data_IF_107933099156
#
_entry.id   IF_107933099156
#
_cell.length_a   1.000
_cell.length_b   1.000
_cell.length_c   1.000
_cell.angle_alpha   90.00
_cell.angle_beta   90.00
_cell.angle_gamma   90.00
#
_symmetry.space_group_name_H-M   'P 1'
#
loop_
_entity.id
_entity.type
_entity.pdbx_description
1 polymer ?
#
# COMPACT_ATOMS: atom_id res chain seq x y z
N UNK A 1 1.09 -22.66 -18.11
CA UNK A 1 0.72 -22.44 -16.82
C UNK A 1 0.03 -21.00 -17.40
N UNK A 2 -1.39 -20.98 -17.18
CA UNK A 2 -1.91 -19.56 -17.26
C UNK A 2 -1.51 -18.74 -15.87
N UNK A 3 -1.17 -17.99 -16.01
CA UNK A 3 -0.74 -17.02 -15.12
C UNK A 3 -1.87 -15.97 -13.95
N UNK A 4 -2.45 -17.00 -13.25
CA UNK A 4 -3.48 -15.72 -12.51
C UNK A 4 -3.42 -14.65 -12.42
N UNK A 5 -4.10 -13.96 -13.51
CA UNK A 5 -4.42 -12.37 -13.20
C UNK A 5 -5.03 -12.23 -11.78
N UNK A 6 -3.84 -12.27 -10.85
CA UNK A 6 -4.29 -12.08 -9.52
C UNK A 6 -4.57 -10.57 -9.35
N UNK A 7 -5.81 -10.11 -9.66
CA UNK A 7 -6.01 -8.52 -9.36
C UNK A 7 -4.91 -8.20 -8.10
N UNK A 8 -3.83 -7.95 -8.10
CA UNK A 8 -3.20 -6.86 -7.40
C UNK A 8 -3.52 -5.95 -6.56
N UNK A 9 -2.99 -5.52 -5.59
CA UNK A 9 -3.97 -3.90 -4.73
C UNK A 9 -2.70 -3.17 -5.57
N UNK A 10 -3.48 -1.74 -5.33
CA UNK A 10 -2.96 -0.53 -6.20
C UNK A 10 -0.88 -0.50 -5.31
N UNK A 11 -0.36 -0.04 -5.47
CA UNK A 11 0.76 0.55 -4.63
C UNK A 11 0.27 0.90 -3.03
N UNK A 12 -0.67 2.36 -3.30
CA UNK A 12 -1.10 3.15 -2.57
C UNK A 12 -1.42 2.66 -1.00
N UNK A 13 -2.64 1.47 -2.20
CA UNK A 13 -2.80 0.68 -0.68
C UNK A 13 -1.80 -0.23 0.04
N UNK A 14 -0.91 -0.28 -0.26
CA UNK A 14 0.42 -1.09 0.01
C UNK A 14 1.00 -0.11 1.46
N UNK A 15 1.12 1.39 0.51
CA UNK A 15 2.05 2.56 1.50
C UNK A 15 0.86 2.75 2.73
N UNK A 16 -0.21 2.44 2.89
CA UNK A 16 -1.37 3.25 3.70
C UNK A 16 -1.25 1.84 4.67
N UNK A 17 -0.85 0.71 4.53
CA UNK A 17 -1.42 -0.22 5.36
C UNK A 17 0.16 -0.27 5.76
N UNK A 18 1.19 -0.08 5.71
CA UNK A 18 2.53 0.21 6.24
C UNK A 18 2.51 1.03 7.26
N UNK A 19 2.01 2.62 6.77
CA UNK A 19 1.73 3.57 7.97
C UNK A 19 1.34 3.19 8.68
N UNK A 20 -0.26 2.96 8.77
CA UNK A 20 -1.08 2.68 9.84
C UNK A 20 -0.51 1.52 10.89
N UNK A 21 -0.18 0.08 10.02
CA UNK A 21 0.70 -0.50 11.02
C UNK A 21 1.88 -0.15 11.58
N UNK A 22 2.85 0.75 11.13
CA UNK A 22 4.03 1.38 11.52
C UNK A 22 3.73 1.81 12.70
N UNK A 23 2.45 2.92 12.54
CA UNK A 23 2.12 4.05 13.58
C UNK A 23 1.13 3.33 14.47
N UNK A 24 0.89 2.34 14.42
CA UNK A 24 -0.02 1.09 15.38
C UNK A 24 0.77 0.73 16.24
N UNK A 25 2.09 0.11 15.86
CA UNK A 25 3.20 -0.61 16.28
C UNK A 25 4.29 0.08 17.69
N UNK A 26 4.43 1.38 16.74
CA UNK A 26 4.67 2.88 17.77
C UNK A 26 4.20 2.75 18.93
N UNK A 27 2.34 3.25 18.55
CA UNK A 27 2.01 3.65 19.74
C UNK A 27 1.76 2.40 20.69
N UNK A 28 1.81 1.20 20.15
CA UNK A 28 1.30 0.09 21.25
C UNK A 28 2.78 0.09 21.96
N UNK A 29 4.18 0.60 21.20
CA UNK A 29 5.53 0.19 21.77
C UNK A 29 5.45 1.30 23.17
N UNK A 30 4.44 2.60 22.75
CA UNK A 30 4.42 3.69 24.06
C UNK A 30 3.94 3.07 24.68
N UNK A 31 2.68 1.98 24.61
CA UNK A 31 2.15 1.96 25.90
C UNK A 31 2.60 0.72 26.81
N UNK A 32 3.78 -0.31 26.51
CA UNK A 32 4.27 -1.25 26.69
C UNK A 32 5.52 -0.83 27.97
N UNK A 33 5.54 -1.50 28.99
CA UNK A 33 7.20 -1.25 30.17
C UNK A 33 8.25 -1.42 28.66
N UNK A 34 8.46 -2.71 28.14
CA UNK A 34 9.44 -2.46 26.90
C UNK A 34 9.32 -1.73 25.43
N UNK A 35 9.13 -0.19 26.08
CA UNK A 35 9.23 -0.20 24.87
C UNK A 35 9.89 0.45 23.19
N UNK A 36 11.02 -0.03 23.54
CA UNK A 36 12.26 0.23 22.26
C UNK A 36 11.93 -1.27 21.00
N UNK A 37 11.88 -2.19 21.40
CA UNK A 37 11.18 -2.97 20.46
C UNK A 37 10.09 -2.61 19.10
N UNK A 38 9.28 -2.83 19.93
CA UNK A 38 7.82 -2.48 19.10
C UNK A 38 7.72 -1.11 18.65
N UNK A 39 8.28 0.10 19.01
CA UNK A 39 8.74 1.41 18.61
C UNK A 39 9.36 1.42 17.17
N UNK A 40 11.06 1.01 17.79
CA UNK A 40 11.71 0.60 16.80
C UNK A 40 11.44 0.07 15.28
N UNK A 41 10.46 -1.15 15.68
CA UNK A 41 10.34 -1.80 14.51
C UNK A 41 9.04 -1.04 13.89
N UNK A 42 7.80 -0.38 14.78
CA UNK A 42 7.39 0.55 13.96
C UNK A 42 7.90 2.11 12.93
N UNK A 43 8.73 2.57 13.85
CA UNK A 43 9.80 3.50 12.75
C UNK A 43 9.81 2.96 11.92
N UNK A 44 10.57 2.00 12.07
CA UNK A 44 11.40 1.47 10.60
C UNK A 44 10.39 0.89 9.26
N UNK A 45 9.06 0.69 9.88
CA UNK A 45 8.55 0.53 9.04
C UNK A 45 7.54 1.77 7.79
N UNK A 46 7.18 2.82 8.91
CA UNK A 46 7.01 4.17 9.06
C UNK A 46 8.44 4.94 7.45
N UNK A 47 9.36 4.48 8.47
CA UNK A 47 10.30 4.87 7.59
C UNK A 47 10.72 4.27 6.37
N UNK A 48 10.45 3.14 5.97
CA UNK A 48 10.12 2.20 4.56
C UNK A 48 9.10 2.87 3.89
N UNK A 49 7.97 2.99 4.40
CA UNK A 49 6.86 3.45 3.59
C UNK A 49 6.93 5.06 3.55
N UNK A 50 7.91 5.53 3.96
CA UNK A 50 8.19 7.13 3.83
C UNK A 50 9.12 7.44 2.92
N UNK A 51 9.87 6.58 2.10
CA UNK A 51 11.08 6.44 1.42
C UNK A 51 10.98 6.22 -0.11
N UNK A 52 9.49 5.26 0.11
CA UNK A 52 9.59 4.63 -1.11
C UNK A 52 8.85 5.56 -2.13
N UNK A 53 9.27 5.67 -3.61
CA UNK A 53 8.79 6.56 -4.68
C UNK A 53 6.94 6.03 -4.95
N UNK A 54 6.12 6.82 -4.38
CA UNK A 54 4.96 6.52 -4.49
C UNK A 54 4.07 7.48 -3.88
N UNK A 55 2.79 7.77 -4.22
CA UNK A 55 1.44 8.65 -3.82
C UNK A 55 1.59 9.13 -2.54
N UNK A 56 2.23 8.14 -1.80
CA UNK A 56 2.15 8.87 -0.23
C UNK A 56 3.49 8.61 0.62
N UNK A 57 4.66 8.87 -0.33
CA UNK A 57 5.92 9.48 0.03
C UNK A 57 6.15 10.67 0.52
N UNK A 58 6.71 10.66 1.65
CA UNK A 58 7.70 11.34 2.58
C UNK A 58 8.69 12.12 1.66
N UNK A 59 9.23 11.09 1.35
CA UNK A 59 10.86 11.26 0.44
C UNK A 59 10.78 10.25 -0.02
N UNK A 60 11.17 10.62 -1.52
CA UNK A 60 10.72 10.33 -3.24
C UNK A 60 12.22 9.41 -2.73
N UNK A 61 12.55 8.82 -2.53
CA UNK A 61 14.36 8.47 -2.51
C UNK A 61 14.04 6.79 -3.57
N UNK A 62 13.53 6.11 -2.62
CA UNK A 62 14.08 4.47 -2.86
C UNK A 62 12.62 3.85 -4.22
N UNK A 63 13.19 3.24 -5.09
CA UNK A 63 12.45 2.74 -6.41
C UNK A 63 11.89 1.33 -5.60
N UNK A 64 10.72 1.12 -5.98
CA UNK A 64 9.69 0.24 -5.41
C UNK A 64 10.28 -1.16 -5.93
N UNK A 65 10.77 -1.36 -6.92
CA UNK A 65 11.89 -2.55 -7.46
C UNK A 65 12.63 -2.59 -5.66
N UNK A 66 13.59 -1.74 -5.54
CA UNK A 66 14.28 -2.17 -3.93
C UNK A 66 13.17 -2.22 -2.81
N UNK A 67 12.21 -1.65 -2.33
CA UNK A 67 11.86 -1.28 -1.08
C UNK A 67 10.36 -2.87 -1.33
N UNK A 68 10.19 -3.69 -2.67
CA UNK A 68 9.76 -4.71 -2.33
C UNK A 68 10.60 -5.81 -2.18
N UNK A 69 12.27 -5.59 -2.44
CA UNK A 69 12.89 -6.52 -1.87
C UNK A 69 13.38 -6.36 -0.06
N UNK A 70 13.21 -5.16 -0.06
CA UNK A 70 13.22 -4.77 1.74
C UNK A 70 11.61 -4.61 2.88
N UNK A 71 11.01 -5.19 1.86
CA UNK A 71 9.81 -5.50 2.76
C UNK A 71 9.80 -6.82 3.44
N UNK A 72 10.47 -8.10 2.93
CA UNK A 72 10.22 -9.32 3.77
C UNK A 72 11.67 -9.45 4.29
N UNK A 73 12.86 -8.48 4.71
CA UNK A 73 13.30 -8.06 5.50
C UNK A 73 12.55 -7.83 6.62
N UNK A 74 12.09 -6.82 6.37
CA UNK A 74 11.21 -6.03 7.21
C UNK A 74 10.58 -6.71 8.21
N UNK A 75 9.22 -7.34 7.79
CA UNK A 75 8.33 -8.36 8.04
C UNK A 75 9.10 -9.75 8.65
N UNK A 76 10.39 -9.82 8.18
CA UNK A 76 11.42 -11.03 9.01
C UNK A 76 12.06 -10.80 10.10
N UNK A 77 12.43 -9.49 10.04
CA UNK A 77 12.58 -8.99 11.49
C UNK A 77 11.60 -8.97 12.62
N UNK A 78 10.52 -8.65 11.84
CA UNK A 78 9.18 -8.21 13.15
C UNK A 78 9.17 -9.96 13.72
N UNK A 79 8.98 -10.80 12.85
CA UNK A 79 8.77 -12.47 12.94
C UNK A 79 9.02 -12.88 13.86
N UNK A 80 10.66 -12.80 13.36
CA UNK A 80 11.96 -12.78 14.23
C UNK A 80 12.13 -12.15 16.03
N UNK A 81 11.97 -10.84 15.94
CA UNK A 81 11.74 -10.52 17.13
C UNK A 81 10.03 -10.90 18.26
N UNK A 82 9.23 -11.44 17.49
CA UNK A 82 8.43 -11.61 17.93
C UNK A 82 8.28 -13.40 18.41
N UNK A 83 9.16 -14.27 17.64
CA UNK A 83 9.17 -15.37 18.17
C UNK A 83 10.99 -15.89 19.00
N UNK A 84 11.52 -15.04 18.78
CA UNK A 84 12.98 -15.18 19.44
C UNK A 84 12.74 -14.34 21.14
N UNK A 85 12.92 -14.87 21.92
CA UNK A 85 12.96 -14.82 22.94
C UNK A 85 14.20 -13.83 23.30
N UNK A 86 14.89 -12.94 22.89
CA UNK A 86 15.55 -12.09 22.85
C UNK A 86 15.86 -10.48 23.39
N UNK A 87 14.65 -10.41 23.41
CA UNK A 87 13.82 -8.84 23.92
C UNK A 87 12.88 -9.78 24.97
N UNK A 88 12.97 -8.46 26.59
CA UNK A 88 12.40 -9.41 27.52
C UNK A 88 10.89 -8.56 27.34
N UNK A 89 10.29 -8.75 26.35
CA UNK A 89 9.05 -8.57 25.47
C UNK A 89 7.79 -9.49 26.07
N UNK A 90 6.57 -9.02 26.64
CA UNK A 90 5.26 -9.46 27.58
C UNK A 90 4.61 -10.62 26.25
N UNK A 91 4.03 -11.59 26.42
CA UNK A 91 2.89 -12.34 25.55
C UNK A 91 2.42 -11.60 24.75
N UNK A 92 1.84 -10.38 25.36
CA UNK A 92 0.58 -9.60 24.61
C UNK A 92 1.76 -9.15 23.74
N UNK A 93 2.58 -8.44 24.19
CA UNK A 93 3.16 -7.41 22.85
C UNK A 93 3.37 -8.30 21.79
N UNK A 94 4.75 -9.70 22.12
CA UNK A 94 4.78 -10.68 21.02
C UNK A 94 3.84 -10.82 20.33
N UNK A 95 2.75 -11.26 20.67
CA UNK A 95 1.39 -11.52 20.03
C UNK A 95 1.19 -10.68 18.88
N UNK A 96 0.98 -9.02 19.57
CA UNK A 96 1.01 -8.13 18.48
C UNK A 96 1.81 -8.11 17.59
N UNK A 97 3.33 -8.21 17.86
CA UNK A 97 3.91 -7.78 17.16
C UNK A 97 4.16 -9.19 16.06
N UNK A 98 4.13 -10.33 16.10
CA UNK A 98 3.95 -11.39 15.22
C UNK A 98 2.27 -11.75 14.44
N UNK A 99 1.74 -10.81 15.05
CA UNK A 99 0.06 -10.48 13.62
C UNK A 99 0.60 -9.15 13.23
N UNK A 100 1.09 -8.43 13.14
CA UNK A 100 2.15 -7.32 12.67
C UNK A 100 3.01 -7.64 11.42
N UNK A 101 3.67 -8.74 11.45
CA UNK A 101 4.52 -9.28 10.92
C UNK A 101 3.92 -10.35 9.84
N UNK A 102 2.46 -11.01 9.88
CA UNK A 102 1.77 -11.88 9.13
C UNK A 102 1.18 -10.86 8.21
N UNK A 103 0.40 -9.93 9.08
CA UNK A 103 -0.30 -9.15 7.89
C UNK A 103 0.65 -8.07 7.34
N UNK A 104 2.02 -7.65 7.41
CA UNK A 104 2.92 -7.04 6.49
C UNK A 104 2.81 -8.23 5.46
N UNK A 105 3.09 -9.29 5.42
CA UNK A 105 3.38 -10.77 4.64
C UNK A 105 2.54 -10.90 3.62
N UNK A 106 1.32 -10.76 4.27
CA UNK A 106 0.12 -10.59 3.18
C UNK A 106 -0.23 -9.54 2.58
N UNK A 107 -0.22 -8.25 3.23
CA UNK A 107 -0.17 -6.92 2.41
C UNK A 107 1.33 -7.04 0.91
N UNK A 108 2.59 -7.18 1.69
CA UNK A 108 3.66 -7.10 0.66
C UNK A 108 3.18 -8.59 -0.39
N UNK A 109 2.72 -9.44 -0.51
CA UNK A 109 2.10 -10.87 -1.46
C UNK A 109 1.36 -10.09 -2.16
N UNK A 110 0.17 -9.68 -1.47
CA UNK A 110 -0.69 -8.99 -2.94
C UNK A 110 -0.81 -7.66 -3.21
N UNK A 111 0.34 -6.89 -3.21
CA UNK A 111 0.68 -5.36 -3.40
C UNK A 111 1.45 -5.66 -5.23
N UNK A 112 0.78 -5.00 -5.47
CA UNK A 112 1.61 -4.35 -7.30
C UNK A 112 2.72 -3.49 -6.93
N UNK A 113 4.23 -3.64 -7.41
CA UNK A 113 4.89 -2.48 -7.40
C UNK A 113 5.49 -1.95 -8.95
N UNK A 114 4.09 -2.33 -9.22
CA UNK A 114 4.54 -1.94 -10.86
C UNK A 114 3.93 -0.50 -11.23
N UNK A 115 4.82 0.53 -11.23
CA UNK A 115 3.95 1.82 -11.90
C UNK A 115 2.84 1.71 -12.48
N UNK A 116 1.81 2.67 -12.63
CA UNK A 116 0.21 2.71 -12.91
C UNK A 116 0.88 2.86 -14.41
N UNK A 117 -0.15 2.09 -15.01
CA UNK A 117 0.39 2.29 -16.61
C UNK A 117 -0.68 3.25 -17.21
N UNK A 118 -0.01 4.37 -17.41
CA UNK A 118 -0.43 5.84 -18.61
C UNK A 118 -1.38 5.50 -19.06
N UNK A 119 -2.57 4.68 -19.07
CA UNK A 119 -3.38 5.36 -20.37
C UNK A 119 -2.44 6.09 -21.36
N UNK A 120 -2.15 5.64 -23.04
CA UNK A 120 -1.86 6.49 -23.37
C UNK A 120 -2.62 7.29 -23.78
N UNK A 121 -2.02 8.71 -24.03
CA UNK A 121 -2.81 9.87 -24.45
C UNK A 121 -4.02 9.72 -25.79
N UNK A 122 -3.59 8.81 -26.45
CA UNK A 122 -4.81 8.16 -28.10
C UNK A 122 -5.76 7.59 -27.00
N UNK A 123 -5.62 7.02 -26.23
CA UNK A 123 -6.61 5.86 -25.22
C UNK A 123 -8.05 7.30 -24.88
N UNK A 124 -7.13 8.44 -23.65
CA UNK A 124 -8.12 9.48 -23.33
C UNK A 124 -8.54 10.05 -24.71
N UNK A 125 -8.03 10.34 -25.63
CA UNK A 125 -8.91 11.10 -26.94
C UNK A 125 -9.23 10.27 -26.96
N UNK A 126 -9.52 8.93 -27.26
CA UNK A 126 -10.58 7.92 -28.07
C UNK A 126 -12.16 8.34 -26.91
N UNK A 127 -11.93 7.83 -25.47
CA UNK A 127 -12.26 8.10 -24.64
C UNK A 127 -13.23 9.44 -24.73
N UNK A 128 -12.79 10.43 -25.00
CA UNK A 128 -13.25 11.60 -24.97
C UNK A 128 -14.16 12.07 -26.06
N UNK A 129 -13.44 11.81 -27.24
CA UNK A 129 -14.46 11.73 -28.63
C UNK A 129 -15.25 10.88 -28.61
N UNK A 130 -15.59 9.58 -28.07
CA UNK A 130 -17.21 8.94 -27.72
C UNK A 130 -17.86 9.81 -27.01
N UNK A 131 -17.14 10.18 -25.82
CA UNK A 131 -18.16 10.83 -24.54
C UNK A 131 -18.79 11.92 -25.51
N UNK A 132 -17.86 12.50 -25.98
CA UNK A 132 -18.47 14.06 -27.10
C UNK A 132 -19.37 13.80 -27.47
N UNK A 133 -19.06 12.93 -28.81
CA UNK A 133 -20.57 11.87 -29.68
C UNK A 133 -21.67 11.85 -29.14
N UNK A 134 -21.50 10.98 -28.06
CA UNK A 134 -22.83 10.98 -27.45
C UNK A 134 -23.75 11.94 -26.33
N UNK A 135 -22.98 12.67 -25.97
CA UNK A 135 -23.34 14.70 -25.65
C UNK A 135 -23.88 14.73 -26.79
N UNK A 136 -23.00 15.00 -27.69
CA UNK A 136 -23.50 15.56 -28.83
C UNK A 136 -25.03 15.48 -29.44
N UNK A 137 -24.88 13.74 -29.33
CA UNK A 137 -26.27 13.45 -30.04
C UNK A 137 -27.82 12.92 -28.92
N UNK A 138 -27.34 13.45 -27.68
CA UNK A 138 -28.56 13.46 -26.66
C UNK A 138 -28.80 14.97 -26.71
N UNK A 139 -27.81 16.52 -27.38
CA UNK A 139 -28.51 17.68 -27.10
C UNK A 139 -29.20 17.57 -28.50
N UNK A 140 -29.29 16.74 -29.55
CA UNK A 140 -29.65 16.97 -30.76
C UNK A 140 -30.99 16.30 -30.82
N UNK A 141 -30.82 15.20 -29.86
CA UNK A 141 -31.93 14.95 -29.95
C UNK A 141 -33.22 15.33 -29.35
N UNK A 142 -32.51 16.45 -28.48
CA UNK A 142 -33.95 17.54 -27.30
C UNK A 142 -33.66 18.57 -28.16
N UNK A 143 -33.00 18.89 -29.17
CA UNK A 143 -33.75 20.07 -30.10
C UNK A 143 -34.65 20.10 -31.49
N UNK A 144 -34.46 18.35 -31.75
CA UNK A 144 -35.49 17.40 -32.33
C UNK A 144 -36.86 17.46 -32.01
N UNK A 145 -37.10 17.68 -30.39
CA UNK A 145 -38.13 17.04 -29.75
C UNK A 145 -39.12 18.78 -30.21
N UNK A 146 -40.39 18.49 -30.98
CA UNK A 146 -41.75 19.24 -30.72
C UNK A 146 -42.25 19.74 -29.61
N UNK A 147 -41.86 21.00 -29.52
CA UNK A 147 -42.23 21.27 -28.33
C UNK A 147 -43.85 21.31 -28.93
N UNK A 148 -44.83 20.75 -27.68
CA UNK A 148 -46.27 20.34 -27.91
C UNK A 148 -46.37 21.48 -26.50
#
# INVERSE_FOLDING_TARGET
MAASDRARRPFWVHQVAEYVIGIMLVTAGLQTPEPAAPSLLGALIVANAATVKGPLSAFDVIPRRIHRLIDPVIFGLVLLTAALPVFDIDGGTRFVIGAVGVVLAFVWWYSSYDPPVRSSAGERLDAGQIAGRLAGRGVNAWRRRPRQ
#
